data_IF_231482574484
#
_entry.id   IF_231482574484
#
_cell.length_a   1.000
_cell.length_b   1.000
_cell.length_c   1.000
_cell.angle_alpha   90.00
_cell.angle_beta   90.00
_cell.angle_gamma   90.00
#
_symmetry.space_group_name_H-M   'P 1'
#
loop_
_entity.id
_entity.type
_entity.pdbx_description
1 polymer ?
#
# COMPACT_ATOMS: atom_id res chain seq x y z
N UNK A 1 16.60 9.00 -14.42
CA UNK A 1 15.48 8.33 -14.54
C UNK A 1 15.72 7.35 -13.11
N UNK A 2 15.27 7.17 -12.37
CA UNK A 2 14.93 6.44 -10.89
C UNK A 2 13.61 5.48 -10.79
N UNK A 3 13.81 4.33 -10.98
CA UNK A 3 12.48 3.50 -11.58
C UNK A 3 12.91 2.24 -9.58
N UNK A 4 12.00 2.63 -8.70
CA UNK A 4 11.92 1.80 -7.28
C UNK A 4 10.91 0.56 -7.34
N UNK A 5 11.55 -1.04 -7.13
CA UNK A 5 10.59 -1.88 -7.72
C UNK A 5 10.68 -2.80 -6.34
N UNK A 6 9.31 -2.97 -6.01
CA UNK A 6 9.23 -3.87 -5.04
C UNK A 6 9.04 -5.93 -6.04
N UNK A 7 9.58 -6.53 -5.15
CA UNK A 7 9.82 -8.20 -5.88
C UNK A 7 10.07 -8.82 -5.09
N UNK A 8 8.77 -9.85 -5.12
CA UNK A 8 8.51 -10.69 -4.01
C UNK A 8 9.58 -11.67 -4.21
N UNK A 9 10.04 -12.42 -2.98
CA UNK A 9 11.03 -13.36 -3.17
C UNK A 9 10.85 -14.36 -2.38
N UNK A 10 10.08 -15.50 -3.15
CA UNK A 10 9.75 -16.97 -2.33
C UNK A 10 10.89 -17.60 -1.37
N UNK A 11 12.07 -17.17 -2.32
CA UNK A 11 12.68 -18.04 -0.64
C UNK A 11 13.18 -16.99 0.21
N UNK A 12 13.59 -15.66 0.45
CA UNK A 12 14.09 -14.45 1.55
C UNK A 12 12.27 -14.54 2.81
N UNK A 13 11.68 -14.23 1.55
CA UNK A 13 10.25 -14.34 2.38
C UNK A 13 9.54 -15.52 2.87
N UNK A 14 10.15 -16.69 2.58
CA UNK A 14 9.47 -18.14 2.79
C UNK A 14 7.89 -18.04 2.68
N UNK A 15 7.74 -18.46 1.22
CA UNK A 15 5.94 -18.69 0.82
C UNK A 15 6.24 -19.64 -0.88
N UNK A 16 5.48 -20.31 -1.05
CA UNK A 16 5.26 -20.90 -2.13
C UNK A 16 5.19 -20.11 -3.43
N UNK A 17 6.13 -20.05 -4.60
CA UNK A 17 6.42 -19.52 -5.23
C UNK A 17 5.10 -19.20 -6.49
N UNK A 18 4.06 -19.91 -6.15
CA UNK A 18 3.08 -19.51 -7.02
C UNK A 18 2.19 -18.73 -6.66
N UNK A 19 2.31 -17.96 -5.17
CA UNK A 19 1.70 -16.94 -4.34
C UNK A 19 2.64 -15.60 -4.69
N UNK A 20 3.63 -15.38 -5.67
CA UNK A 20 4.49 -14.27 -5.97
C UNK A 20 3.57 -13.19 -6.35
N UNK A 21 3.07 -13.83 -7.38
CA UNK A 21 2.20 -12.57 -7.84
C UNK A 21 0.51 -11.60 -6.52
N UNK A 22 0.08 -12.86 -5.95
CA UNK A 22 -0.34 -12.13 -5.03
C UNK A 22 -0.40 -11.41 -4.07
N UNK A 23 1.00 -12.04 -3.08
CA UNK A 23 1.71 -11.41 -2.45
C UNK A 23 2.36 -10.10 -2.85
N UNK A 24 2.77 -9.51 -3.88
CA UNK A 24 3.28 -8.33 -4.48
C UNK A 24 1.73 -7.54 -4.32
N UNK A 25 0.78 -7.63 -4.98
CA UNK A 25 -0.74 -7.31 -5.16
C UNK A 25 -0.65 -6.52 -3.54
N UNK A 26 -0.95 -7.85 -2.83
CA UNK A 26 -1.31 -7.54 -1.58
C UNK A 26 0.05 -6.53 -0.61
N UNK A 27 1.00 -6.57 -1.11
CA UNK A 27 2.13 -5.39 -0.36
C UNK A 27 1.28 -3.84 -0.94
N UNK A 28 0.80 -3.89 -2.02
CA UNK A 28 0.24 -2.41 -2.61
C UNK A 28 -1.41 -2.50 -1.89
N UNK A 29 -2.28 -3.49 -2.02
CA UNK A 29 -3.28 -3.31 -1.59
C UNK A 29 -3.58 -2.87 0.54
N UNK A 30 -2.66 -3.25 0.75
CA UNK A 30 -2.71 -3.12 1.88
C UNK A 30 -2.14 -1.72 2.58
N UNK A 31 -1.81 -0.80 1.77
CA UNK A 31 -0.70 0.17 2.00
C UNK A 31 0.62 -0.20 2.45
N UNK A 32 0.85 -1.05 2.49
CA UNK A 32 2.34 -1.21 2.95
C UNK A 32 3.36 -0.45 2.03
N UNK A 33 3.18 -0.62 0.60
CA UNK A 33 3.76 -0.62 -0.52
C UNK A 33 3.08 0.63 -1.31
N UNK A 34 3.31 1.83 -1.60
CA UNK A 34 2.82 2.82 -2.45
C UNK A 34 2.94 3.10 -3.35
N UNK A 35 2.35 2.68 -4.29
CA UNK A 35 2.60 2.57 -5.96
C UNK A 35 2.40 4.35 -6.23
N UNK A 36 3.63 5.14 -6.76
CA UNK A 36 3.64 6.74 -7.32
C UNK A 36 4.52 7.05 -8.42
N UNK A 37 4.72 8.17 -8.69
CA UNK A 37 5.28 8.22 -10.02
C UNK A 37 5.54 10.23 -9.82
N UNK A 38 6.58 10.40 -9.93
CA UNK A 38 7.13 12.12 -10.06
C UNK A 38 7.79 12.17 -11.43
N UNK A 39 6.74 12.97 -11.78
CA UNK A 39 7.34 13.39 -13.28
C UNK A 39 7.55 14.79 -13.60
N UNK A 40 8.80 15.62 -13.82
CA UNK A 40 8.33 17.06 -13.86
C UNK A 40 8.56 17.85 -12.43
N UNK A 41 8.52 17.01 -11.30
CA UNK A 41 8.36 17.47 -10.05
C UNK A 41 7.06 17.65 -9.25
N UNK A 42 6.30 16.95 -10.00
CA UNK A 42 4.69 16.37 -10.03
C UNK A 42 4.88 15.35 -9.63
N UNK A 43 3.96 14.46 -8.04
CA UNK A 43 4.01 13.72 -7.69
C UNK A 43 2.57 13.16 -7.80
N UNK A 44 2.15 11.79 -8.55
CA UNK A 44 1.10 11.58 -8.65
C UNK A 44 0.90 9.78 -7.94
N UNK A 45 -0.47 9.36 -7.68
CA UNK A 45 -0.46 7.81 -7.29
C UNK A 45 -0.96 7.04 -8.27
N UNK A 46 -0.49 5.89 -8.35
CA UNK A 46 -1.12 5.35 -9.13
C UNK A 46 -1.56 3.84 -8.77
N UNK A 47 -2.62 3.26 -9.56
CA UNK A 47 -2.84 2.02 -9.71
C UNK A 47 -4.08 1.83 -8.45
N UNK A 48 -3.95 0.66 -7.44
CA UNK A 48 -4.62 0.30 -6.36
C UNK A 48 -4.02 1.46 -5.16
N UNK A 49 -3.06 2.26 -5.12
CA UNK A 49 -2.65 3.49 -4.41
C UNK A 49 -3.82 4.28 -4.54
N UNK A 50 -3.60 4.84 -5.92
CA UNK A 50 -4.78 5.56 -6.45
C UNK A 50 -5.47 6.06 -5.89
N UNK A 51 -6.52 4.70 -6.08
CA UNK A 51 -7.61 4.34 -6.02
C UNK A 51 -8.10 4.30 -4.30
N UNK A 52 -6.64 3.62 -3.62
CA UNK A 52 -7.09 4.23 -2.01
C UNK A 52 -7.00 5.77 -1.32
N UNK A 53 -6.61 6.54 -2.37
CA UNK A 53 -6.47 7.71 -1.66
C UNK A 53 -7.49 8.33 -2.13
N UNK A 54 -8.26 7.86 -2.83
CA UNK A 54 -9.54 8.71 -3.35
C UNK A 54 -10.40 7.86 -2.47
N UNK A 55 -10.45 7.20 -1.81
CA UNK A 55 -11.52 6.56 -0.69
C UNK A 55 -12.20 5.77 -2.03
N UNK A 56 -12.06 5.24 -3.42
CA UNK A 56 -12.90 4.29 -4.17
C UNK A 56 -12.65 2.77 -3.53
N UNK A 57 -11.33 2.84 -3.20
CA UNK A 57 -11.15 1.55 -2.62
C UNK A 57 -10.56 1.55 -1.05
N UNK A 58 -10.92 0.19 -0.17
CA UNK A 58 -10.40 0.56 1.18
C UNK A 58 -9.22 -0.41 1.31
N UNK A 59 -7.92 -0.26 2.06
CA UNK A 59 -6.95 -0.90 2.39
C UNK A 59 -7.19 -2.15 2.83
N UNK A 60 -6.42 -3.41 2.19
CA UNK A 60 -7.08 -5.11 3.10
C UNK A 60 -5.87 -4.85 4.18
N UNK A 61 -6.36 -5.52 4.96
CA UNK A 61 -5.55 -5.36 6.81
C UNK A 61 -4.01 -6.20 6.64
N UNK A 62 -3.26 -5.61 6.91
CA UNK A 62 -2.15 -5.58 6.88
C UNK A 62 -1.61 -7.15 7.53
N UNK A 63 -2.41 -8.13 7.86
CA UNK A 63 -2.57 -9.22 8.19
C UNK A 63 -2.16 -9.95 6.90
N UNK A 64 -2.89 -9.93 6.03
CA UNK A 64 -3.09 -10.40 4.95
C UNK A 64 -1.88 -10.89 4.38
N UNK A 65 -1.25 -9.36 4.27
CA UNK A 65 0.15 -9.68 3.61
C UNK A 65 0.87 -10.50 4.40
N UNK A 66 1.08 -10.33 6.12
CA UNK A 66 2.14 -10.81 6.32
C UNK A 66 1.91 -12.47 7.05
N UNK A 67 0.77 -12.65 7.69
CA UNK A 67 0.74 -14.08 7.61
C UNK A 67 1.02 -14.77 6.24
N UNK A 68 1.02 -14.53 5.28
CA UNK A 68 1.34 -15.35 4.46
C UNK A 68 2.94 -15.59 4.14
N UNK A 69 3.97 -15.29 4.89
CA UNK A 69 5.50 -15.20 4.92
C UNK A 69 5.39 -15.65 5.81
N UNK A 70 6.88 -16.94 6.10
CA UNK A 70 6.98 -17.40 6.76
C UNK A 70 7.97 -16.64 7.55
N UNK A 71 8.56 -15.21 7.38
CA UNK A 71 9.82 -14.66 7.97
C UNK A 71 8.91 -13.60 8.67
N UNK A 72 7.49 -13.43 9.11
CA UNK A 72 6.77 -12.98 10.25
C UNK A 72 6.04 -14.28 10.85
N UNK A 73 6.56 -15.50 10.42
CA UNK A 73 6.13 -16.62 11.45
C UNK A 73 6.02 -16.29 13.21
N UNK A 74 6.57 -15.70 13.63
CA UNK A 74 7.23 -15.36 15.18
C UNK A 74 6.05 -14.11 14.99
N UNK A 75 5.72 -13.04 14.83
CA UNK A 75 4.85 -12.07 14.57
C UNK A 75 3.90 -12.47 15.83
N UNK A 76 3.55 -11.65 17.32
CA UNK A 76 2.14 -11.52 17.97
C UNK A 76 1.27 -10.94 16.94
N UNK A 77 -0.30 -11.13 17.81
CA UNK A 77 -0.83 -10.37 17.17
C UNK A 77 -0.39 -8.93 17.67
N UNK A 78 -0.20 -8.24 18.39
CA UNK A 78 0.53 -7.15 18.94
C UNK A 78 1.48 -6.60 18.03
N UNK A 79 1.97 -6.72 17.76
CA UNK A 79 3.36 -6.72 16.56
C UNK A 79 2.44 -6.64 15.12
N UNK A 80 1.82 -7.36 14.87
CA UNK A 80 0.87 -7.10 13.49
C UNK A 80 -0.03 -5.92 13.49
N UNK A 81 -0.75 -5.41 14.79
CA UNK A 81 -1.76 -4.11 15.58
C UNK A 81 -0.91 -3.10 14.95
N UNK A 82 0.34 -3.11 15.47
CA UNK A 82 1.88 -2.18 15.36
C UNK A 82 1.81 -1.66 14.03
N UNK A 83 2.27 -2.57 13.07
CA UNK A 83 2.70 -2.55 11.88
C UNK A 83 0.91 -2.09 11.38
N UNK A 84 0.31 -2.00 11.29
CA UNK A 84 -1.26 -2.30 11.10
C UNK A 84 -1.37 -0.37 11.27
N UNK A 85 -1.00 0.24 13.03
CA UNK A 85 -1.24 1.41 13.17
C UNK A 85 -0.58 2.38 12.32
N UNK A 86 0.65 1.43 12.24
CA UNK A 86 1.53 2.62 11.52
C UNK A 86 1.11 3.14 10.07
N UNK A 87 0.75 1.99 9.27
CA UNK A 87 0.39 1.80 7.83
C UNK A 87 -1.12 3.05 7.78
N UNK A 88 -1.89 2.97 8.74
CA UNK A 88 -3.04 3.83 9.07
C UNK A 88 -2.81 5.23 9.04
N UNK A 89 -1.79 5.59 10.13
CA UNK A 89 -1.32 6.84 10.17
C UNK A 89 -0.47 7.17 9.22
N UNK A 90 0.46 6.70 8.34
CA UNK A 90 0.96 7.16 7.33
C UNK A 90 -0.19 7.48 5.65
N UNK A 91 -1.26 6.83 6.08
CA UNK A 91 -2.45 7.08 5.05
C UNK A 91 -3.64 8.19 5.33
N UNK A 92 -3.48 8.16 6.81
CA UNK A 92 -4.46 9.16 6.98
C UNK A 92 -3.64 11.02 7.20
N UNK A 93 -1.82 10.64 7.22
CA UNK A 93 -1.17 11.70 7.27
C UNK A 93 -0.59 12.37 6.26
N UNK A 94 0.15 11.55 5.92
CA UNK A 94 0.48 12.01 5.28
C UNK A 94 1.56 10.23 4.23
N UNK A 95 1.10 10.18 3.26
CA UNK A 95 2.78 8.69 2.67
C UNK A 95 3.84 9.29 2.13
N UNK A 96 3.91 10.82 1.97
CA UNK A 96 5.45 11.59 1.94
C UNK A 96 5.18 12.62 2.86
N UNK A 97 5.81 12.20 4.02
CA UNK A 97 5.89 13.55 5.16
C UNK A 97 6.07 15.26 4.22
N UNK A 98 5.25 16.01 4.71
CA UNK A 98 5.52 17.41 4.09
C UNK A 98 5.04 17.40 2.69
N UNK A 99 4.58 16.34 1.91
CA UNK A 99 4.43 16.44 0.55
C UNK A 99 3.33 16.64 0.10
N UNK A 100 2.34 15.35 0.47
CA UNK A 100 1.15 15.26 0.04
C UNK A 100 -0.25 14.67 1.52
N UNK A 101 -0.63 15.19 1.70
CA UNK A 101 -1.83 14.90 2.47
C UNK A 101 -2.49 13.64 1.63
N UNK A 102 -2.92 12.24 2.63
CA UNK A 102 -3.63 10.85 2.01
C UNK A 102 -5.27 11.43 1.76
N UNK A 103 -5.22 12.46 2.66
CA UNK A 103 -7.25 12.56 2.53
C UNK A 103 -7.44 12.90 1.12
N UNK A 104 -8.56 12.59 0.27
CA UNK A 104 -9.29 13.26 -1.15
C UNK A 104 -9.27 14.56 -0.89
N UNK A 105 -9.02 15.17 -1.65
CA UNK A 105 -9.63 16.52 -1.40
C UNK A 105 -11.18 16.28 -2.17
N UNK A 106 -12.71 17.24 -1.82
CA UNK A 106 -13.83 17.12 -1.94
C UNK A 106 -14.13 16.96 -3.40
N UNK A 107 -13.16 17.97 -4.30
CA UNK A 107 -13.62 17.55 -5.79
C UNK A 107 -13.23 16.24 -6.36
N UNK A 108 -12.22 15.79 -5.80
CA UNK A 108 -11.74 15.15 -6.21
C UNK A 108 -11.96 13.24 -6.02
N UNK A 109 -13.14 13.44 -5.15
CA UNK A 109 -14.54 12.36 -4.59
C UNK A 109 -15.83 12.55 -5.39
N UNK A 110 -15.64 14.02 -5.99
CA UNK A 110 -16.92 13.92 -6.57
C UNK A 110 -16.79 13.30 -8.45
N UNK A 111 -15.41 13.38 -8.59
CA UNK A 111 -15.10 12.82 -9.86
C UNK A 111 -14.70 11.71 -10.17
N UNK A 112 -13.87 11.30 -8.63
CA UNK A 112 -14.67 9.64 -8.51
C UNK A 112 -15.54 9.02 -8.62
N UNK A 113 -16.65 9.54 -8.36
CA UNK A 113 -18.26 8.73 -8.52
C UNK A 113 -18.95 8.84 -9.65
N UNK A 114 -18.50 9.90 -10.00
CA UNK A 114 -18.88 10.05 -11.81
C UNK A 114 -18.11 9.29 -12.54
N UNK A 115 -16.78 9.03 -12.43
CA UNK A 115 -16.14 7.75 -13.05
C UNK A 115 -16.60 6.27 -12.95
N UNK A 116 -17.26 5.58 -11.93
CA UNK A 116 -18.05 4.72 -11.86
C UNK A 116 -19.07 4.24 -12.32
#
# INVERSE_FOLDING_TARGET
TFIHCIDPCPKGWDYDPKYSHELGMLAIETGLWTQYEIIEGELSLNGPSRAISKGIRKRKPVEEYLLRQGRFAHFLPEDIKHVQDRVDEQWEKWWIPGLIPITPQPDEVETAEEAE
#
